data_IF_747241306109
#
_entry.id   IF_747241306109
#
_cell.length_a   1.000
_cell.length_b   1.000
_cell.length_c   1.000
_cell.angle_alpha   90.00
_cell.angle_beta   90.00
_cell.angle_gamma   90.00
#
_symmetry.space_group_name_H-M   'P 1'
#
loop_
_entity.id
_entity.type
_entity.pdbx_description
1 polymer ?
#
# COMPACT_ATOMS: atom_id res chain seq x y z
N UNK A 1 -23.90 -21.58 -3.28
CA UNK A 1 -23.14 -22.16 -2.63
C UNK A 1 -23.62 -21.08 -1.29
N UNK A 2 -23.12 -21.37 -0.35
CA UNK A 2 -22.76 -20.40 1.00
C UNK A 2 -22.00 -19.11 0.44
N UNK A 3 -22.57 -17.99 1.06
CA UNK A 3 -21.76 -16.78 0.85
C UNK A 3 -20.53 -16.88 1.82
N UNK A 4 -19.27 -16.12 1.45
CA UNK A 4 -18.41 -16.30 1.93
C UNK A 4 -17.73 -15.05 2.02
N UNK A 5 -17.40 -14.57 3.26
CA UNK A 5 -16.71 -13.18 3.54
C UNK A 5 -15.49 -13.71 3.90
N UNK A 6 -14.05 -13.04 3.24
CA UNK A 6 -12.84 -12.77 2.91
C UNK A 6 -12.28 -11.70 3.90
N UNK A 7 -11.42 -11.55 4.50
CA UNK A 7 -9.97 -10.92 4.71
C UNK A 7 -8.59 -11.41 4.66
N UNK A 8 -8.11 -10.16 3.86
CA UNK A 8 -6.68 -10.69 3.57
C UNK A 8 -5.69 -9.83 4.39
N UNK A 9 -4.68 -10.34 4.85
CA UNK A 9 -3.55 -9.06 5.11
C UNK A 9 -2.47 -9.59 4.75
N UNK A 10 -2.08 -8.63 3.36
CA UNK A 10 -0.96 -8.70 2.95
C UNK A 10 -0.62 -10.41 1.83
N UNK A 11 -1.26 -10.15 0.80
CA UNK A 11 -1.31 -11.81 0.03
C UNK A 11 0.17 -11.82 -0.31
N UNK A 12 0.20 -13.23 -0.34
CA UNK A 12 1.82 -13.49 -0.39
C UNK A 12 3.34 -12.89 -0.05
N UNK A 13 2.86 -12.54 1.07
CA UNK A 13 3.90 -11.96 1.90
C UNK A 13 5.63 -12.27 1.94
N UNK A 14 6.41 -11.93 1.36
CA UNK A 14 8.05 -12.07 2.04
C UNK A 14 8.25 -12.75 0.64
N UNK A 15 7.78 -13.25 -0.64
CA UNK A 15 8.29 -13.17 -1.78
C UNK A 15 8.67 -12.04 -2.75
N UNK A 16 9.40 -12.18 -4.48
CA UNK A 16 9.97 -11.82 -5.21
C UNK A 16 8.41 -10.75 -5.24
N UNK A 17 8.09 -8.87 -5.55
CA UNK A 17 7.59 -7.87 -5.41
C UNK A 17 6.75 -8.33 -6.69
N UNK A 18 7.31 -8.72 -7.88
CA UNK A 18 6.94 -8.91 -9.23
C UNK A 18 5.88 -9.95 -9.19
N UNK A 19 6.02 -11.52 -8.80
CA UNK A 19 5.54 -12.32 -8.75
C UNK A 19 4.57 -12.53 -7.36
N UNK A 20 4.68 -11.56 -6.62
CA UNK A 20 3.86 -11.52 -5.32
C UNK A 20 2.41 -10.74 -6.17
N UNK A 21 2.67 -9.54 -6.54
CA UNK A 21 1.77 -8.75 -7.26
C UNK A 21 1.08 -9.28 -8.36
N UNK A 22 1.79 -10.44 -9.34
CA UNK A 22 0.98 -11.10 -10.65
C UNK A 22 0.25 -11.93 -9.73
N UNK A 23 0.55 -13.14 -8.55
CA UNK A 23 -0.07 -14.25 -8.14
C UNK A 23 -1.06 -13.56 -7.12
N UNK A 24 -1.19 -12.37 -6.55
CA UNK A 24 -2.18 -11.45 -5.83
C UNK A 24 -3.49 -11.15 -6.81
N UNK A 25 -3.13 -10.65 -8.03
CA UNK A 25 -3.81 -10.48 -8.55
C UNK A 25 -5.00 -11.40 -9.31
N UNK A 26 -4.22 -12.40 -9.98
CA UNK A 26 -4.85 -14.05 -9.87
C UNK A 26 -5.77 -14.43 -8.89
N UNK A 27 -5.28 -14.40 -8.04
CA UNK A 27 -6.39 -15.09 -6.57
C UNK A 27 -7.49 -14.07 -5.95
N UNK A 28 -7.03 -12.66 -6.63
CA UNK A 28 -8.11 -11.88 -5.86
C UNK A 28 -9.42 -11.22 -7.50
N UNK A 29 -8.77 -11.87 -8.43
CA UNK A 29 -9.30 -11.88 -9.66
C UNK A 29 -10.58 -12.73 -9.70
N UNK A 30 -10.41 -14.44 -9.12
CA UNK A 30 -10.61 -15.61 -8.87
C UNK A 30 -11.65 -15.23 -7.77
N UNK A 31 -11.77 -14.71 -6.51
CA UNK A 31 -12.86 -14.38 -5.56
C UNK A 31 -13.90 -13.78 -6.10
N UNK A 32 -13.35 -12.52 -6.65
CA UNK A 32 -14.12 -11.59 -6.97
C UNK A 32 -15.39 -12.21 -8.09
N UNK A 33 -14.72 -12.71 -9.45
CA UNK A 33 -15.70 -13.71 -10.25
C UNK A 33 -16.32 -15.07 -9.74
N UNK A 34 -16.09 -15.60 -8.79
CA UNK A 34 -16.49 -16.84 -7.68
C UNK A 34 -18.28 -16.51 -6.30
N UNK A 35 -17.98 -14.48 -6.52
CA UNK A 35 -18.70 -14.01 -5.72
C UNK A 35 -18.47 -14.09 -4.05
N UNK A 36 -17.58 -14.14 -3.90
CA UNK A 36 -16.22 -13.73 -2.78
C UNK A 36 -16.56 -12.49 -2.37
N UNK A 37 -16.96 -12.30 -1.32
CA UNK A 37 -16.89 -10.96 -0.13
C UNK A 37 -15.73 -10.57 0.40
N UNK A 38 -14.26 -9.83 -0.02
CA UNK A 38 -13.22 -10.08 -0.03
C UNK A 38 -12.97 -8.41 0.67
N UNK A 39 -11.99 -8.21 1.76
CA UNK A 39 -11.63 -7.27 1.96
C UNK A 39 -9.98 -7.97 1.61
N UNK A 40 -8.92 -6.56 1.41
CA UNK A 40 -7.25 -7.03 1.06
C UNK A 40 -6.99 -6.51 1.46
N UNK A 41 -5.92 -6.13 2.39
CA UNK A 41 -4.91 -5.15 3.17
C UNK A 41 -3.74 -5.72 2.17
N UNK A 42 -3.14 -4.27 1.25
CA UNK A 42 -1.84 -4.33 0.99
C UNK A 42 -0.85 -3.59 0.82
N UNK A 43 0.30 -3.11 0.73
CA UNK A 43 1.36 -2.60 0.12
C UNK A 43 1.37 -2.22 -1.33
N UNK A 44 0.60 -3.22 -2.05
CA UNK A 44 1.49 -2.87 -3.56
C UNK A 44 0.00 -1.99 -4.43
N UNK A 45 0.92 -0.87 -4.74
CA UNK A 45 0.05 0.19 -5.45
C UNK A 45 -0.81 -0.11 -6.90
N UNK A 46 0.29 -1.37 -7.68
CA UNK A 46 -0.17 -2.11 -8.49
C UNK A 46 -1.61 -2.32 -8.76
N UNK A 47 -1.80 -3.06 -7.62
CA UNK A 47 -2.65 -3.82 -7.43
C UNK A 47 -3.70 -3.05 -7.80
N UNK A 48 -3.94 -2.32 -7.25
CA UNK A 48 -5.19 -1.20 -7.10
C UNK A 48 -5.75 -0.93 -8.49
N UNK A 49 -4.22 -0.87 -9.36
CA UNK A 49 -5.04 -0.79 -11.00
C UNK A 49 -5.62 -1.74 -11.37
N UNK A 50 -4.74 -2.83 -11.44
CA UNK A 50 -5.12 -4.14 -11.87
C UNK A 50 -6.19 -4.72 -11.65
N UNK A 51 -6.72 -4.99 -10.97
CA UNK A 51 -8.23 -5.34 -10.27
C UNK A 51 -9.00 -3.98 -9.93
N UNK A 52 -9.02 -2.81 -10.33
CA UNK A 52 -9.54 -1.46 -10.22
C UNK A 52 -11.23 -1.86 -10.55
N UNK A 53 -11.48 -2.48 -12.18
CA UNK A 53 -12.65 -2.99 -12.67
C UNK A 53 -13.50 -4.45 -11.22
N UNK A 54 -12.86 -4.77 -10.87
CA UNK A 54 -13.68 -6.09 -9.72
C UNK A 54 -13.67 -5.24 -8.46
N UNK A 55 -12.73 -4.42 -7.67
CA UNK A 55 -12.91 -4.14 -6.76
C UNK A 55 -12.71 -2.60 -6.41
N UNK A 56 -12.80 -2.41 -5.18
CA UNK A 56 -13.06 -0.49 -5.45
C UNK A 56 -11.93 -0.77 -4.14
N UNK A 57 -11.08 0.91 -4.00
CA UNK A 57 -9.99 0.97 -3.49
C UNK A 57 -10.38 1.55 -2.66
N UNK A 58 -9.88 1.54 -1.42
CA UNK A 58 -10.07 2.41 -0.35
C UNK A 58 -8.36 2.51 0.31
N UNK A 59 -8.16 3.75 1.19
CA UNK A 59 -6.88 3.73 1.97
C UNK A 59 -6.99 4.36 3.36
N UNK A 60 -6.26 3.86 4.58
CA UNK A 60 -5.76 5.16 5.11
C UNK A 60 -5.02 6.43 5.27
N UNK A 61 -5.28 7.24 6.01
CA UNK A 61 -4.75 7.80 5.95
C UNK A 61 -3.58 8.68 7.19
N UNK A 62 -2.81 9.22 7.46
CA UNK A 62 -1.73 9.93 8.43
C UNK A 62 -1.35 11.11 8.03
N UNK A 63 -2.20 12.09 9.00
CA UNK A 63 -1.08 13.26 9.26
C UNK A 63 0.47 13.47 10.29
N UNK A 64 1.06 14.59 10.46
CA UNK A 64 1.90 14.88 11.16
C UNK A 64 1.88 16.05 12.06
N UNK A 65 1.18 16.10 13.30
CA UNK A 65 1.14 16.61 14.02
C UNK A 65 1.73 17.23 15.19
N UNK A 66 2.74 18.49 15.67
CA UNK A 66 3.75 18.59 16.90
C UNK A 66 4.64 17.75 17.00
N UNK A 67 4.90 17.11 15.59
CA UNK A 67 6.13 15.62 15.24
C UNK A 67 5.64 14.46 15.82
N UNK A 68 4.19 14.18 15.90
CA UNK A 68 3.76 12.89 16.12
C UNK A 68 2.56 12.47 14.57
N UNK A 69 2.67 11.45 15.02
CA UNK A 69 2.19 10.87 13.73
C UNK A 69 0.61 10.45 14.54
N UNK A 70 -0.37 11.19 13.51
CA UNK A 70 -2.06 11.07 13.75
C UNK A 70 -2.65 10.32 12.94
N UNK A 71 -2.91 8.81 13.64
CA UNK A 71 -3.82 8.24 12.16
C UNK A 71 -5.35 8.07 12.65
N UNK A 72 -6.18 8.58 11.52
CA UNK A 72 -7.23 8.91 11.08
C UNK A 72 -8.50 7.59 11.43
N UNK A 73 -7.57 6.73 11.28
CA UNK A 73 -8.58 5.48 11.38
C UNK A 73 -9.47 6.00 10.81
N UNK A 74 -9.50 6.54 9.76
CA UNK A 74 -10.96 6.59 8.26
C UNK A 74 -10.67 5.82 7.50
N UNK A 75 -11.50 4.74 6.75
CA UNK A 75 -11.40 4.42 4.88
C UNK A 75 -11.68 5.70 4.41
N UNK A 76 -10.94 6.10 3.71
CA UNK A 76 -10.97 7.23 2.44
C UNK A 76 -10.95 6.61 1.32
N UNK A 77 -11.78 6.52 0.08
CA UNK A 77 -12.07 6.20 -1.23
C UNK A 77 -10.48 6.57 -1.58
N UNK A 78 -10.29 5.52 -2.90
CA UNK A 78 -9.37 5.67 -3.73
C UNK A 78 -7.84 4.63 -3.21
N UNK A 79 -6.76 5.03 -4.06
CA UNK A 79 -5.42 4.40 -3.51
C UNK A 79 -4.88 5.32 -3.02
N UNK A 80 -4.47 4.78 -2.00
CA UNK A 80 -3.61 5.56 -1.01
C UNK A 80 -2.69 6.20 -2.28
N UNK A 81 -2.34 7.53 -1.95
CA UNK A 81 -1.45 8.98 -2.26
C UNK A 81 -0.29 8.98 -1.93
N UNK A 82 -0.28 8.76 -0.37
CA UNK A 82 0.82 9.22 0.24
C UNK A 82 1.95 7.86 0.91
N UNK A 83 3.18 8.62 1.44
CA UNK A 83 4.60 7.52 1.47
C UNK A 83 4.71 8.15 2.39
N UNK A 84 4.67 8.54 3.97
CA UNK A 84 5.04 8.79 4.99
C UNK A 84 5.89 8.28 5.82
N UNK A 85 6.21 6.66 5.35
CA UNK A 85 7.94 6.16 5.61
C UNK A 85 8.57 6.88 6.38
N UNK A 86 9.00 7.64 5.46
CA UNK A 86 10.44 8.38 5.42
C UNK A 86 9.81 9.64 6.68
N UNK A 87 8.94 10.40 6.52
CA UNK A 87 8.81 11.27 7.32
C UNK A 87 8.38 10.74 9.22
N UNK A 88 7.83 9.53 9.08
CA UNK A 88 8.17 8.95 10.38
C UNK A 88 9.63 8.55 11.11
N UNK A 89 11.04 8.67 10.46
CA UNK A 89 12.16 8.92 10.87
C UNK A 89 12.22 10.12 11.53
N UNK A 90 11.48 11.31 10.73
CA UNK A 90 11.39 12.83 11.49
C UNK A 90 10.94 13.07 12.76
N UNK A 91 10.15 12.08 12.79
CA UNK A 91 9.20 12.17 13.77
C UNK A 91 9.98 10.86 15.38
N UNK A 92 10.84 10.28 15.15
CA UNK A 92 11.70 9.41 16.07
C UNK A 92 12.58 9.76 15.98
N UNK A 93 13.53 11.06 15.34
CA UNK A 93 14.33 11.61 16.16
C UNK A 93 15.64 11.19 15.29
N UNK A 94 15.59 10.52 14.09
CA UNK A 94 16.72 10.63 12.77
C UNK A 94 17.05 11.93 12.36
N UNK A 95 18.29 12.35 12.16
CA UNK A 95 18.57 13.29 11.50
C UNK A 95 18.27 13.64 10.03
N UNK A 96 18.25 14.67 9.77
CA UNK A 96 17.60 15.60 9.13
C UNK A 96 17.93 14.83 7.69
N UNK A 97 19.67 15.46 7.76
CA UNK A 97 20.78 14.57 6.26
C UNK A 97 20.41 13.29 6.12
N UNK A 98 19.82 12.72 7.33
CA UNK A 98 19.34 11.06 6.21
C UNK A 98 17.74 11.19 6.28
N UNK A 99 16.95 11.90 6.70
CA UNK A 99 15.68 11.61 6.02
C UNK A 99 15.93 12.43 4.57
N UNK A 100 16.40 13.15 4.85
CA UNK A 100 16.31 14.20 3.56
C UNK A 100 17.31 13.72 2.15
N UNK A 101 18.19 12.43 2.39
CA UNK A 101 18.92 11.41 1.95
C UNK A 101 18.00 10.75 1.08
N UNK A 102 17.69 9.90 2.20
CA UNK A 102 16.01 8.84 2.13
C UNK A 102 14.96 9.28 1.07
N UNK A 103 14.67 10.62 0.97
CA UNK A 103 13.40 11.47 0.16
C UNK A 103 14.22 11.75 -1.26
N UNK A 104 15.01 12.31 -1.58
CA UNK A 104 16.53 12.14 -2.59
C UNK A 104 16.65 10.63 -3.04
N UNK A 105 16.69 10.04 -2.82
CA UNK A 105 16.71 8.74 -3.45
C UNK A 105 15.46 7.92 -3.99
N UNK A 106 14.21 8.35 -2.71
CA UNK A 106 13.33 7.67 -3.10
C UNK A 106 12.04 8.76 -4.60
N UNK A 107 12.50 9.83 -4.52
CA UNK A 107 12.15 10.64 -5.34
C UNK A 107 12.67 10.41 -7.05
N UNK A 108 14.40 10.17 -6.70
CA UNK A 108 15.10 9.78 -8.31
C UNK A 108 14.32 8.78 -8.20
N UNK A 109 14.22 7.49 -7.68
CA UNK A 109 13.77 5.92 -7.76
C UNK A 109 12.66 6.09 -8.72
N UNK A 110 11.38 7.29 -8.50
CA UNK A 110 9.73 7.06 -8.50
C UNK A 110 10.21 7.96 -9.92
N UNK A 111 11.72 8.73 -10.70
CA UNK A 111 11.50 9.62 -12.15
C UNK A 111 12.38 8.38 -12.68
N UNK A 112 13.21 7.88 -12.35
CA UNK A 112 14.90 6.95 -13.21
C UNK A 112 14.20 5.46 -13.05
N UNK A 113 13.49 5.07 -12.35
CA UNK A 113 13.28 3.20 -11.95
C UNK A 113 14.50 2.90 -11.71
N UNK A 114 15.52 3.67 -11.53
CA UNK A 114 16.73 3.08 -10.67
C UNK A 114 17.01 3.38 -9.43
N UNK A 115 17.86 2.80 -8.51
CA UNK A 115 18.90 3.13 -7.50
C UNK A 115 19.95 3.24 -7.68
N UNK A 116 20.11 4.29 -7.60
CA UNK A 116 22.30 4.61 -7.43
C UNK A 116 22.04 6.03 -6.43
#
# INVERSE_FOLDING_TARGET
GRPVLCFIDEVLRGTNTVERIAASAEILGCFADRGVTCFAATHDIELTGLLQDRFENYHFQEDIEDGRVVFHYRLLPGPSDTRNAIRLLETLGYDAALTESAEARAQRFLRTGTWT
#
